data_IF_538300929251
#
_entry.id   IF_538300929251
#
_cell.length_a   1.000
_cell.length_b   1.000
_cell.length_c   1.000
_cell.angle_alpha   90.00
_cell.angle_beta   90.00
_cell.angle_gamma   90.00
#
_symmetry.space_group_name_H-M   'P 1'
#
loop_
_entity.id
_entity.type
_entity.pdbx_description
1 polymer ?
#
# COMPACT_ATOMS: atom_id res chain seq x y z
N UNK A 1 -27.67 19.30 -3.43
CA UNK A 1 -28.45 19.32 -3.60
C UNK A 1 -28.62 19.32 -3.65
N UNK A 2 -27.57 19.02 -3.80
CA UNK A 2 -27.97 18.48 -4.02
C UNK A 2 -27.56 18.34 -3.62
N UNK A 3 -26.99 18.27 -3.57
CA UNK A 3 -26.92 17.58 -3.62
C UNK A 3 -26.92 17.46 -3.62
N UNK A 4 -25.69 17.82 -3.23
CA UNK A 4 -25.60 17.17 -3.17
C UNK A 4 -25.47 16.93 -3.83
N UNK A 5 -25.01 17.03 -3.54
CA UNK A 5 -25.17 16.47 -3.51
C UNK A 5 -24.85 16.19 -3.84
N UNK A 6 -24.14 16.08 -3.64
CA UNK A 6 -23.89 16.23 -3.09
C UNK A 6 -23.94 15.58 -3.66
N UNK A 7 -23.13 15.57 -3.22
CA UNK A 7 -23.26 15.49 -3.47
C UNK A 7 -22.75 15.08 -3.36
N UNK A 8 -22.49 15.08 -3.10
CA UNK A 8 -22.43 15.13 -2.55
C UNK A 8 -22.60 14.91 -2.57
N UNK A 9 -21.74 15.24 -2.96
CA UNK A 9 -21.42 15.38 -2.63
C UNK A 9 -21.59 14.73 -2.77
N UNK A 10 -20.81 14.96 -2.57
CA UNK A 10 -21.07 14.82 -2.60
C UNK A 10 -21.09 14.36 -2.59
N UNK A 11 -20.00 14.63 -2.22
CA UNK A 11 -20.81 14.57 -1.88
C UNK A 11 -20.04 14.63 -2.35
N UNK A 12 -19.38 14.14 -1.94
CA UNK A 12 -19.62 15.23 -1.43
C UNK A 12 -19.18 14.55 -1.46
N UNK A 13 -18.49 14.41 -1.41
CA UNK A 13 -18.99 14.56 -1.13
C UNK A 13 -18.40 14.71 -1.05
N UNK A 14 -17.91 14.23 -0.91
CA UNK A 14 -18.38 14.69 -0.34
C UNK A 14 -17.89 14.07 0.15
N UNK A 15 -17.57 14.55 0.44
CA UNK A 15 -17.74 14.29 1.31
C UNK A 15 -17.71 14.83 0.95
N UNK A 16 -16.97 14.38 1.11
CA UNK A 16 -17.44 14.31 1.89
C UNK A 16 -17.87 14.41 2.60
N UNK A 17 -17.16 14.28 2.37
CA UNK A 17 -17.92 14.08 3.29
C UNK A 17 -17.76 14.03 3.85
N UNK A 18 -17.87 13.88 4.44
CA UNK A 18 -18.30 13.81 4.99
C UNK A 18 -18.41 13.27 5.15
N UNK A 19 -17.62 13.28 5.70
CA UNK A 19 -18.10 12.82 6.54
C UNK A 19 -18.25 12.10 6.67
N UNK A 20 -17.72 11.92 7.38
CA UNK A 20 -17.66 11.54 7.84
C UNK A 20 -17.94 11.41 8.50
N UNK A 21 -18.02 10.86 8.78
CA UNK A 21 -18.24 10.87 9.45
C UNK A 21 -18.30 10.37 9.05
N UNK A 22 -19.08 9.93 9.62
CA UNK A 22 -19.36 9.11 9.78
C UNK A 22 -19.38 8.59 10.24
N UNK A 23 -19.96 9.24 10.09
CA UNK A 23 -19.68 8.03 10.41
C UNK A 23 -18.78 7.73 10.66
N UNK A 24 -19.02 8.02 10.65
CA UNK A 24 -17.36 8.26 10.75
C UNK A 24 -16.49 6.79 10.90
N UNK A 25 -16.87 6.57 9.26
CA UNK A 25 -16.11 6.07 8.79
C UNK A 25 -14.64 6.29 8.13
N UNK A 26 -13.69 6.30 8.45
CA UNK A 26 -12.79 6.40 7.44
C UNK A 26 -11.60 5.34 6.88
N UNK A 27 -11.72 5.49 5.81
CA UNK A 27 -11.19 4.37 4.86
C UNK A 27 -9.86 4.55 4.44
N UNK A 28 -8.95 3.82 5.05
CA UNK A 28 -7.78 4.15 5.21
C UNK A 28 -7.18 3.19 3.84
N UNK A 29 -6.17 4.03 3.32
CA UNK A 29 -5.70 3.63 2.13
C UNK A 29 -3.85 3.21 2.58
N UNK A 30 -3.72 2.38 1.49
CA UNK A 30 -1.77 2.18 1.89
C UNK A 30 -1.60 1.79 0.83
N UNK A 31 -0.31 2.56 0.24
CA UNK A 31 0.39 2.26 -0.94
C UNK A 31 1.59 1.62 -0.51
N UNK A 32 1.61 0.44 -1.36
CA UNK A 32 2.68 -0.32 -1.33
C UNK A 32 3.94 -0.24 -2.48
N UNK A 33 5.16 0.35 -2.12
CA UNK A 33 6.21 0.50 -3.05
C UNK A 33 7.01 -0.61 -3.28
N UNK A 34 7.02 -1.85 -3.72
CA UNK A 34 7.98 -2.83 -4.03
C UNK A 34 9.36 -2.36 -4.74
N UNK A 35 10.50 -2.32 -4.44
CA UNK A 35 11.75 -1.83 -5.52
C UNK A 35 12.41 -2.94 -5.59
N UNK A 36 12.89 -3.18 -6.97
CA UNK A 36 13.59 -5.00 -7.32
C UNK A 36 14.29 -4.67 -8.17
N UNK A 37 14.84 -5.58 -8.91
CA UNK A 37 15.57 -5.84 -10.25
C UNK A 37 15.00 -7.11 -11.13
N UNK A 38 14.64 -7.07 -12.22
CA UNK A 38 14.14 -8.31 -13.03
C UNK A 38 15.30 -9.38 -12.74
N UNK A 39 15.06 -10.73 -12.94
CA UNK A 39 15.85 -11.61 -12.31
C UNK A 39 16.31 -12.01 -11.21
N UNK A 40 15.80 -11.70 -9.82
CA UNK A 40 15.68 -11.53 -8.47
C UNK A 40 15.14 -12.03 -7.78
N UNK A 41 15.68 -13.37 -7.51
CA UNK A 41 15.31 -14.54 -6.85
C UNK A 41 14.03 -13.91 -5.61
N UNK A 42 14.90 -13.21 -4.86
CA UNK A 42 14.77 -12.71 -3.65
C UNK A 42 13.31 -11.32 -3.64
N UNK A 43 13.60 -10.68 -4.96
CA UNK A 43 12.42 -9.95 -5.26
C UNK A 43 11.20 -10.93 -5.96
N UNK A 44 11.44 -11.66 -6.46
CA UNK A 44 10.26 -12.43 -6.68
C UNK A 44 9.69 -13.38 -5.71
N UNK A 45 10.10 -13.61 -4.71
CA UNK A 45 10.04 -13.97 -2.99
C UNK A 45 9.17 -12.99 -2.43
N UNK A 46 9.57 -11.92 -2.55
CA UNK A 46 8.94 -10.90 -2.00
C UNK A 46 7.98 -10.47 -2.29
N UNK A 47 7.62 -10.46 -3.69
CA UNK A 47 6.60 -10.10 -4.37
C UNK A 47 5.21 -11.28 -3.67
N UNK A 48 5.83 -12.60 -3.54
CA UNK A 48 4.49 -13.49 -3.82
C UNK A 48 4.03 -13.60 -2.09
N UNK A 49 5.11 -12.85 -1.45
CA UNK A 49 4.56 -12.40 0.27
C UNK A 49 3.70 -11.38 0.13
N UNK A 50 3.82 -9.90 -0.44
CA UNK A 50 3.57 -9.30 -0.24
C UNK A 50 2.10 -9.17 -0.76
N UNK A 51 1.58 -9.96 -1.79
CA UNK A 51 0.56 -9.90 -2.89
C UNK A 51 -0.04 -11.40 -1.74
N UNK A 52 0.41 -12.36 -1.05
CA UNK A 52 -0.31 -13.15 -0.67
C UNK A 52 -0.95 -12.32 0.93
N UNK A 53 -0.36 -11.38 1.43
CA UNK A 53 -0.41 -10.13 2.52
C UNK A 53 -1.76 -10.10 1.99
N UNK A 54 -1.27 -9.30 0.79
CA UNK A 54 -2.87 -8.03 0.20
C UNK A 54 -4.00 -8.99 0.28
N UNK A 55 -3.70 -9.99 -0.34
CA UNK A 55 -5.40 -11.48 -0.18
C UNK A 55 -5.98 -11.43 0.94
N UNK A 56 -4.53 -11.64 2.22
CA UNK A 56 -5.37 -11.73 4.02
C UNK A 56 -6.23 -10.53 3.98
N UNK A 57 -5.43 -9.39 4.17
CA UNK A 57 -5.88 -8.25 4.10
C UNK A 57 -7.36 -7.77 3.75
N UNK A 58 -6.98 -8.37 2.62
CA UNK A 58 -8.51 -7.69 2.19
C UNK A 58 -9.84 -8.57 2.09
N UNK A 59 -9.75 -9.95 2.77
CA UNK A 59 -10.32 -10.87 2.98
C UNK A 59 -11.33 -10.41 4.83
N UNK A 60 -10.13 -9.81 5.57
CA UNK A 60 -10.75 -9.66 6.20
C UNK A 60 -11.45 -8.33 6.64
N UNK A 61 -12.27 -7.92 8.18
CA UNK A 61 -13.77 -7.22 8.41
C UNK A 61 -13.06 -5.60 8.00
N UNK A 62 -13.53 -4.97 7.27
CA UNK A 62 -13.50 -3.20 6.94
C UNK A 62 -11.63 -3.48 6.66
N UNK A 63 -11.64 -3.96 5.75
CA UNK A 63 -10.17 -3.98 5.21
C UNK A 63 -9.85 -2.82 4.48
N UNK A 64 -8.82 -2.14 4.94
CA UNK A 64 -8.15 -0.98 3.98
C UNK A 64 -7.77 -0.88 2.62
N UNK A 65 -7.85 -0.13 1.86
CA UNK A 65 -7.65 -0.35 0.44
C UNK A 65 -5.88 0.27 0.09
N UNK A 66 -5.68 -1.31 -0.68
CA UNK A 66 -4.38 -1.30 -0.68
C UNK A 66 -4.03 -1.27 -1.81
N UNK A 67 -2.56 -0.52 -2.59
CA UNK A 67 -2.48 -0.64 -3.76
C UNK A 67 -0.61 -1.14 -4.13
N UNK A 68 -0.30 -2.06 -4.69
CA UNK A 68 1.02 -2.39 -5.06
C UNK A 68 1.46 -1.48 -6.46
N UNK A 69 2.76 -1.00 -6.17
CA UNK A 69 3.25 -0.69 -7.22
C UNK A 69 4.82 -1.32 -7.32
N UNK A 70 5.27 -1.41 -8.52
CA UNK A 70 6.49 -2.18 -8.71
C UNK A 70 7.64 -1.44 -9.06
N UNK A 71 8.69 -1.37 -8.92
CA UNK A 71 9.84 0.07 -9.34
C UNK A 71 11.35 -0.82 -9.91
N UNK A 72 11.69 -0.68 -10.39
CA UNK A 72 12.72 -1.28 -11.11
C UNK A 72 13.97 -0.62 -10.62
N UNK A 73 15.65 -0.71 -9.73
CA UNK A 73 16.13 -0.17 -9.96
C UNK A 73 16.79 0.25 -10.93
N UNK A 74 16.75 -0.82 -12.12
CA UNK A 74 17.49 -0.23 -13.59
C UNK A 74 16.92 0.74 -14.06
N UNK A 75 15.64 0.91 -13.88
CA UNK A 75 14.45 2.25 -14.72
C UNK A 75 14.80 3.75 -13.74
N UNK A 76 15.58 3.83 -12.61
CA UNK A 76 15.90 5.22 -12.04
C UNK A 76 17.03 4.63 -11.58
N UNK A 77 18.11 5.30 -11.60
CA UNK A 77 19.14 5.51 -10.93
C UNK A 77 19.35 6.28 -9.56
N UNK A 78 18.11 7.03 -9.38
CA UNK A 78 18.52 7.27 -7.98
C UNK A 78 18.21 6.37 -6.96
N UNK A 79 16.99 5.15 -7.34
CA UNK A 79 16.14 4.40 -6.82
C UNK A 79 17.63 3.01 -6.44
N UNK A 80 18.50 3.11 -7.81
CA UNK A 80 19.60 2.15 -7.66
C UNK A 80 20.85 2.70 -7.02
N UNK A 81 20.64 3.82 -6.88
CA UNK A 81 21.97 4.48 -5.72
C UNK A 81 21.58 4.14 -4.82
N UNK A 82 20.26 4.30 -3.81
CA UNK A 82 19.77 4.59 -2.70
C UNK A 82 19.66 2.57 -2.66
N UNK A 83 19.34 2.05 -3.13
CA UNK A 83 18.66 0.63 -2.63
C UNK A 83 19.94 -0.41 -3.14
N UNK A 84 20.36 -0.60 -4.11
CA UNK A 84 20.96 -1.64 -5.08
C UNK A 84 21.23 -2.47 -4.20
N UNK A 85 21.88 -1.90 -2.75
CA UNK A 85 22.21 -3.63 -2.29
C UNK A 85 21.30 -3.98 -0.88
N UNK A 86 20.27 -3.02 -1.47
CA UNK A 86 19.48 -3.29 0.02
C UNK A 86 17.82 -4.42 -0.72
N UNK A 87 17.71 -4.38 -2.06
CA UNK A 87 16.72 -5.02 -2.70
C UNK A 87 16.65 -6.76 -2.29
N UNK A 88 14.77 -6.85 -2.03
CA UNK A 88 13.87 -5.74 -2.13
C UNK A 88 13.42 -5.28 -1.29
N UNK A 89 13.05 -3.83 -1.48
CA UNK A 89 12.71 -3.07 -0.10
C UNK A 89 11.12 -2.89 -0.74
N UNK A 90 10.56 -3.23 0.40
CA UNK A 90 9.01 -2.73 0.69
C UNK A 90 8.47 -1.46 1.48
N UNK A 91 8.02 -0.14 0.55
CA UNK A 91 7.63 0.67 1.36
C UNK A 91 6.20 0.37 1.70
N UNK A 92 5.78 1.25 2.70
CA UNK A 92 4.27 1.23 2.93
C UNK A 92 4.26 3.07 3.31
N UNK A 93 3.49 3.41 2.40
CA UNK A 93 3.45 4.57 2.50
C UNK A 93 4.25 5.54 2.00
N UNK A 94 5.66 5.54 1.47
CA UNK A 94 6.43 6.30 1.07
C UNK A 94 7.84 5.69 2.10
N UNK A 95 7.32 5.09 2.72
CA UNK A 95 8.73 4.80 4.13
C UNK A 95 8.54 3.23 4.26
N UNK A 96 10.78 3.18 4.41
CA UNK A 96 10.98 1.69 4.28
C UNK A 96 10.43 0.74 5.72
N UNK A 97 9.89 -0.50 4.89
CA UNK A 97 9.23 -0.69 5.77
C UNK A 97 9.91 -2.48 6.34
N UNK A 98 10.22 -2.86 5.23
CA UNK A 98 11.26 -4.26 5.21
C UNK A 98 11.92 -3.98 4.48
N UNK A 99 12.99 -4.86 4.09
CA UNK A 99 13.95 -5.03 2.82
C UNK A 99 14.86 -6.47 3.26
N UNK A 100 15.17 -7.11 1.66
CA UNK A 100 15.68 -8.17 1.63
C UNK A 100 14.89 -9.32 1.66
N UNK A 101 14.28 -9.64 2.81
CA UNK A 101 13.03 -10.93 3.26
C UNK A 101 11.98 -10.15 3.41
N UNK A 102 10.88 -10.10 3.29
CA UNK A 102 9.36 -9.89 3.75
C UNK A 102 8.91 -10.70 4.90
N UNK A 103 8.53 -10.08 5.92
CA UNK A 103 7.76 -10.75 7.30
C UNK A 103 6.73 -10.11 7.10
N UNK A 104 5.77 -11.84 6.63
CA UNK A 104 4.23 -11.44 6.17
C UNK A 104 3.39 -11.28 7.65
N UNK A 105 4.16 -11.06 8.20
CA UNK A 105 3.20 -10.65 9.81
C UNK A 105 3.74 -9.58 10.32
N UNK A 106 4.65 -9.67 9.75
CA UNK A 106 5.20 -8.17 10.25
C UNK A 106 4.19 -6.98 9.48
N UNK A 107 4.31 -7.66 7.93
CA UNK A 107 3.45 -7.03 6.91
C UNK A 107 1.71 -6.68 7.76
N UNK A 108 1.22 -7.89 7.50
CA UNK A 108 -0.12 -7.61 7.92
C UNK A 108 -0.49 -7.07 9.15
N UNK A 109 0.31 -7.22 10.09
CA UNK A 109 0.29 -5.94 11.05
C UNK A 109 0.10 -4.76 11.29
N UNK A 110 1.06 -4.22 10.10
CA UNK A 110 1.37 -2.93 9.72
C UNK A 110 -0.06 -2.66 8.78
N UNK A 111 -0.40 -3.32 8.24
CA UNK A 111 -1.59 -2.49 7.15
C UNK A 111 -2.56 -2.45 8.24
N UNK A 112 -2.86 -3.62 8.91
CA UNK A 112 -4.22 -3.96 9.52
C UNK A 112 -4.07 -2.79 10.89
N UNK A 113 -2.83 -2.38 11.32
CA UNK A 113 -2.59 -1.50 12.20
C UNK A 113 -3.52 0.39 11.99
N UNK A 114 -2.88 0.12 10.61
CA UNK A 114 -3.33 1.38 9.71
C UNK A 114 -3.93 1.98 10.30
#
# INVERSE_FOLDING_TARGET
MKRVGSRDASGSAGRSSTTAIYAGRVTRDHRLTLIGKPGCHLCDDAREVVQAVMAEVEASDAPPRITLEEQSILDDAALAERYAEEIPVLLIDGEVHNYWRIDPVRLKTALLAG
#
